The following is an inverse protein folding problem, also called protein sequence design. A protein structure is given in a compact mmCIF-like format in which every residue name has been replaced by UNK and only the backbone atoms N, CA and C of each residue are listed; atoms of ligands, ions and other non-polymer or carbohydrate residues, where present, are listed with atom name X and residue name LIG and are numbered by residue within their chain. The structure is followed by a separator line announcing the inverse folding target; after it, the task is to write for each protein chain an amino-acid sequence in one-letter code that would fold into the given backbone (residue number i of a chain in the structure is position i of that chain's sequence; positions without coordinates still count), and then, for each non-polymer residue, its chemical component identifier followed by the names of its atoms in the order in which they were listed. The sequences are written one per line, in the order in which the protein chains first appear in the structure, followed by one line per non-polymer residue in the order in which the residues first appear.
data_IF_991458822105
#
_entry.id   IF_991458822105
#
_cell.length_a   1.000
_cell.length_b   1.000
_cell.length_c   1.000
_cell.angle_alpha   90.00
_cell.angle_beta   90.00
_cell.angle_gamma   90.00
#
_symmetry.space_group_name_H-M   'P 1'
#
loop_
_entity.id
_entity.type
_entity.pdbx_description
1 polymer ?
#
# COMPACT_ATOMS: atom_id res chain seq x y z
N UNK A 1 15.33 -6.54 -18.57
CA UNK A 1 15.10 -8.50 -18.54
C UNK A 1 13.79 -8.45 -18.67
N UNK A 2 14.30 -9.60 -19.84
CA UNK A 2 12.83 -10.42 -19.73
C UNK A 2 12.87 -11.04 -18.41
N UNK A 3 12.01 -11.59 -17.87
CA UNK A 3 11.37 -12.72 -16.78
C UNK A 3 11.42 -14.20 -17.94
N UNK A 4 12.03 -14.83 -16.76
CA UNK A 4 11.18 -16.37 -17.36
C UNK A 4 10.20 -17.28 -16.92
N UNK A 5 10.00 -18.51 -16.67
CA UNK A 5 8.89 -19.17 -16.15
C UNK A 5 9.35 -19.58 -14.55
N UNK A 6 10.51 -19.64 -14.47
CA UNK A 6 11.31 -19.85 -13.03
C UNK A 6 11.39 -18.68 -12.35
N UNK A 7 11.79 -17.63 -12.94
CA UNK A 7 11.34 -16.22 -12.43
C UNK A 7 10.56 -15.72 -11.56
N UNK A 8 9.41 -16.05 -12.85
CA UNK A 8 7.73 -15.85 -12.19
C UNK A 8 7.44 -16.10 -10.83
N UNK A 9 7.84 -18.29 -10.78
CA UNK A 9 7.13 -18.34 -10.04
C UNK A 9 8.13 -18.58 -8.79
N UNK A 10 9.85 -17.97 -8.88
CA UNK A 10 10.47 -17.15 -7.59
C UNK A 10 9.68 -16.38 -6.94
N UNK A 11 9.41 -15.20 -8.01
CA UNK A 11 8.46 -14.08 -7.26
C UNK A 11 6.57 -14.24 -7.13
N UNK A 12 6.10 -15.25 -7.08
CA UNK A 12 5.07 -15.38 -6.86
C UNK A 12 5.05 -16.13 -5.37
N UNK A 13 6.33 -17.71 -5.27
CA UNK A 13 6.27 -18.12 -3.82
C UNK A 13 6.56 -17.07 -2.90
N UNK A 14 7.69 -16.16 -2.92
CA UNK A 14 8.08 -15.26 -2.12
C UNK A 14 7.03 -13.79 -2.09
N UNK A 15 6.02 -13.99 -2.75
CA UNK A 15 5.17 -12.84 -2.46
C UNK A 15 3.98 -13.90 -0.88
N UNK A 16 3.93 -15.21 -1.88
CA UNK A 16 3.26 -15.80 -0.83
C UNK A 16 3.82 -15.93 0.48
N UNK A 17 5.10 -16.59 0.56
CA UNK A 17 6.06 -16.18 1.83
C UNK A 17 7.10 -16.24 1.60
N UNK A 18 7.79 -15.36 1.91
CA UNK A 18 8.89 -14.31 1.90
C UNK A 18 9.90 -14.64 2.77
N UNK A 19 9.38 -15.51 3.83
CA UNK A 19 10.60 -16.35 4.66
C UNK A 19 11.11 -17.82 4.33
N UNK A 20 10.49 -18.53 3.01
CA UNK A 20 10.11 -19.58 2.61
C UNK A 20 11.90 -19.72 2.48
N UNK A 21 12.35 -21.13 3.58
CA UNK A 21 13.43 -21.64 3.60
C UNK A 21 14.19 -21.64 1.53
N UNK A 22 15.49 -21.80 1.45
CA UNK A 22 15.60 -22.15 -0.11
C UNK A 22 15.26 -23.12 -0.40
N UNK A 23 15.59 -24.50 0.28
CA UNK A 23 15.86 -25.76 -0.13
C UNK A 23 14.14 -25.68 -0.74
N UNK A 24 13.13 -25.30 -0.10
CA UNK A 24 11.62 -25.29 0.05
C UNK A 24 10.91 -24.67 -0.90
N UNK A 25 11.87 -23.42 -1.40
CA UNK A 25 11.14 -22.81 -2.70
C UNK A 25 11.90 -23.62 -3.57
N UNK A 26 13.10 -24.03 -4.16
CA UNK A 26 14.05 -24.17 -5.08
C UNK A 26 13.15 -25.63 -5.57
N UNK A 27 12.63 -26.74 -4.61
CA UNK A 27 11.61 -27.61 -4.79
C UNK A 27 10.54 -27.38 -5.59
N UNK A 28 9.31 -26.47 -4.31
CA UNK A 28 8.70 -25.77 -5.54
C UNK A 28 8.94 -25.43 -7.29
N UNK A 29 10.08 -24.85 -6.97
CA UNK A 29 10.40 -24.35 -8.91
C UNK A 29 11.15 -25.44 -9.57
N UNK A 30 11.06 -26.53 -9.23
CA UNK A 30 11.83 -27.88 -9.76
C UNK A 30 13.53 -27.16 -10.32
N UNK A 31 14.03 -26.71 -9.53
CA UNK A 31 15.63 -26.30 -9.28
C UNK A 31 16.24 -26.80 -8.20
N UNK A 32 17.52 -26.59 -8.34
CA UNK A 32 18.62 -26.78 -7.28
C UNK A 32 18.51 -25.20 -6.27
N UNK A 33 19.10 -25.74 -4.99
CA UNK A 33 18.98 -24.65 -4.24
C UNK A 33 19.94 -23.73 -4.86
N UNK A 34 21.04 -24.20 -5.71
CA UNK A 34 21.96 -22.87 -6.05
C UNK A 34 21.37 -22.47 -6.79
N UNK A 35 20.87 -23.08 -8.05
CA UNK A 35 19.95 -22.11 -8.89
C UNK A 35 18.92 -21.47 -8.64
N UNK A 36 18.74 -21.50 -7.95
CA UNK A 36 17.40 -20.63 -7.02
C UNK A 36 17.93 -19.78 -6.43
N UNK A 37 18.84 -19.63 -5.59
CA UNK A 37 19.92 -18.48 -4.72
C UNK A 37 20.53 -17.59 -5.90
N UNK A 38 21.21 -18.38 -6.97
CA UNK A 38 21.45 -17.45 -8.11
C UNK A 38 20.44 -16.56 -8.87
N UNK A 39 19.19 -17.05 -9.00
CA UNK A 39 18.34 -16.53 -9.89
C UNK A 39 17.37 -15.15 -8.59
N UNK A 40 17.42 -15.83 -7.43
CA UNK A 40 17.25 -14.58 -6.19
C UNK A 40 18.07 -13.42 -6.39
N UNK A 41 19.65 -13.75 -6.77
CA UNK A 41 20.69 -12.96 -6.18
C UNK A 41 20.28 -11.73 -7.62
N UNK A 42 20.06 -12.48 -9.01
CA UNK A 42 19.72 -11.69 -10.01
C UNK A 42 19.30 -10.95 -9.93
N UNK A 43 17.76 -11.44 -9.71
CA UNK A 43 16.44 -10.40 -9.72
C UNK A 43 16.33 -9.61 -8.42
N UNK A 44 17.48 -9.00 -7.52
CA UNK A 44 17.90 -8.39 -6.64
C UNK A 44 18.68 -7.21 -7.28
N UNK A 45 19.57 -8.11 -8.37
CA UNK A 45 20.85 -6.75 -8.83
C UNK A 45 20.14 -5.94 -9.74
N UNK A 46 19.20 -6.65 -10.52
CA UNK A 46 17.96 -6.34 -11.43
C UNK A 46 16.82 -5.15 -10.87
N UNK A 47 17.05 -5.24 -9.61
CA UNK A 47 15.96 -3.82 -8.84
C UNK A 47 14.57 -4.48 -8.96
N UNK A 48 14.22 -5.48 -9.81
CA UNK A 48 13.03 -6.59 -9.42
C UNK A 48 12.14 -6.82 -8.11
N UNK A 49 13.33 -7.77 -7.59
CA UNK A 49 13.65 -7.90 -6.32
C UNK A 49 13.87 -6.86 -4.85
N UNK A 50 13.50 -5.85 -4.95
CA UNK A 50 14.11 -4.83 -4.01
C UNK A 50 14.08 -4.79 -2.81
N UNK A 51 13.00 -5.41 -1.69
CA UNK A 51 12.46 -5.66 -0.55
C UNK A 51 11.15 -6.46 0.11
N UNK A 52 11.45 -7.21 1.04
CA UNK A 52 10.04 -7.60 1.87
C UNK A 52 9.42 -6.93 2.78
N UNK A 53 8.60 -6.47 2.62
CA UNK A 53 7.51 -5.77 3.60
C UNK A 53 7.04 -6.20 4.34
N UNK A 54 7.19 -5.83 5.75
CA UNK A 54 6.17 -6.89 6.81
C UNK A 54 4.57 -6.03 6.84
N UNK A 55 3.39 -6.56 6.48
CA UNK A 55 2.32 -6.09 6.55
C UNK A 55 2.06 -6.18 7.77
N UNK A 56 1.23 -4.76 8.60
CA UNK A 56 0.85 -5.09 10.07
C UNK A 56 -0.14 -5.04 9.99
N UNK A 57 -1.40 -5.68 10.88
CA UNK A 57 -2.94 -5.16 10.54
C UNK A 57 -2.79 -3.71 12.00
N UNK A 58 -3.19 -2.78 11.60
CA UNK A 58 -2.76 -1.46 12.58
C UNK A 58 -4.56 -1.60 13.38
N UNK A 59 -5.36 -1.65 12.47
CA UNK A 59 -6.21 -1.81 13.39
C UNK A 59 -6.34 -2.55 14.86
N UNK A 60 -5.85 -3.51 14.78
CA UNK A 60 -5.34 -4.57 16.03
C UNK A 60 -4.28 -3.97 17.02
N UNK A 61 -3.71 -2.70 16.47
CA UNK A 61 -3.21 -1.84 17.76
C UNK A 61 -3.98 -0.69 17.99
N UNK A 62 -5.40 -0.69 17.50
CA UNK A 62 -5.92 0.38 18.30
C UNK A 62 -5.98 1.56 16.72
N UNK A 63 -5.15 1.43 15.68
CA UNK A 63 -5.27 2.92 14.54
C UNK A 63 -6.01 2.96 14.18
N UNK A 64 -7.21 3.99 13.64
CA UNK A 64 -7.88 3.99 12.28
C UNK A 64 -7.11 4.67 11.11
N UNK A 65 -7.28 3.66 10.04
CA UNK A 65 -6.69 4.36 8.92
C UNK A 65 -7.24 5.34 7.91
N UNK A 66 -6.84 6.68 7.71
CA UNK A 66 -7.52 7.30 6.90
C UNK A 66 -6.63 7.42 5.56
N UNK A 67 -7.45 7.88 4.14
CA UNK A 67 -6.56 8.40 2.83
C UNK A 67 -7.27 9.26 2.59
N UNK A 68 -6.38 10.18 2.31
CA UNK A 68 -6.58 11.47 1.79
C UNK A 68 -5.92 11.42 0.34
N UNK A 69 -6.79 12.13 -0.32
CA UNK A 69 -6.68 12.52 -2.19
C UNK A 69 -6.25 13.57 -1.93
N UNK A 70 -5.31 14.14 -2.32
CA UNK A 70 -5.02 15.98 -3.38
C UNK A 70 -5.13 16.37 -4.59
N UNK A 71 -6.10 16.77 -5.08
CA UNK A 71 -5.86 17.52 -6.47
C UNK A 71 -4.92 19.07 -6.67
N UNK A 72 -3.84 19.10 -7.15
CA UNK A 72 -2.98 20.09 -6.83
C UNK A 72 -3.59 21.48 -7.63
N UNK A 73 -3.51 22.65 -7.32
CA UNK A 73 -3.47 23.98 -8.37
C UNK A 73 -1.77 24.54 -8.30
N UNK A 74 -1.48 25.19 -8.96
CA UNK A 74 -0.24 26.34 -9.02
C UNK A 74 0.74 25.66 -8.35
N UNK A 75 1.19 24.31 -8.84
CA UNK A 75 2.42 23.32 -7.87
C UNK A 75 4.00 23.55 -8.87
N UNK A 76 4.48 24.34 -8.37
CA UNK A 76 5.34 23.56 -8.89
C UNK A 76 6.06 22.33 -8.68
N UNK A 77 7.36 22.08 -9.73
CA UNK A 77 7.91 20.82 -9.35
C UNK A 77 8.93 21.30 -7.43
N UNK A 78 9.35 22.19 -7.33
CA UNK A 78 9.90 22.44 -5.68
C UNK A 78 8.99 22.59 -4.83
N UNK A 79 7.85 22.86 -5.49
CA UNK A 79 6.54 22.99 -4.01
C UNK A 79 6.08 21.54 -3.43
N UNK A 80 6.09 20.79 -5.10
CA UNK A 80 5.82 19.04 -4.85
C UNK A 80 7.01 18.39 -3.85
N UNK A 81 8.13 18.75 -3.84
CA UNK A 81 9.52 18.27 -3.23
C UNK A 81 9.35 18.47 -2.03
N UNK A 82 9.09 19.89 -1.57
CA UNK A 82 8.84 20.66 -0.11
C UNK A 82 7.81 20.02 0.64
N UNK A 83 6.21 19.52 -0.07
CA UNK A 83 5.19 18.75 0.48
C UNK A 83 5.68 17.99 0.59
N UNK A 84 6.59 16.83 -0.11
CA UNK A 84 6.95 15.56 0.21
C UNK A 84 7.57 15.58 1.13
N UNK A 85 8.50 16.49 1.17
CA UNK A 85 9.66 16.62 2.79
C UNK A 85 8.85 16.43 4.36
N UNK A 86 7.88 17.27 3.90
CA UNK A 86 7.41 18.15 5.20
C UNK A 86 6.41 16.66 5.59
N UNK A 87 5.77 16.16 4.65
CA UNK A 87 4.98 15.14 4.94
C UNK A 87 5.82 13.70 5.44
N UNK A 88 7.07 13.57 5.73
CA UNK A 88 7.88 12.68 5.45
C UNK A 88 8.38 12.95 7.27
N UNK A 89 8.26 14.38 7.61
CA UNK A 89 8.13 14.75 9.05
C UNK A 89 7.15 14.15 9.97
N UNK A 90 6.11 13.98 9.33
CA UNK A 90 4.48 13.08 9.77
C UNK A 90 4.58 12.33 10.64
N UNK A 91 5.06 11.78 11.53
CA UNK A 91 4.88 10.07 11.66
C UNK A 91 3.84 9.34 11.49
N UNK A 92 2.72 9.91 12.05
CA UNK A 92 1.39 9.06 11.53
C UNK A 92 1.21 9.19 9.93
N UNK A 93 2.09 9.54 8.76
CA UNK A 93 1.68 9.66 7.81
C UNK A 93 2.81 8.30 7.21
N UNK A 94 2.01 7.00 6.97
CA UNK A 94 2.71 5.52 6.44
C UNK A 94 2.85 6.04 5.37
N UNK A 95 2.17 6.26 4.82
CA UNK A 95 2.86 5.91 3.30
C UNK A 95 1.94 7.28 2.10
N UNK A 96 2.95 7.62 0.95
CA UNK A 96 2.53 8.59 -0.07
C UNK A 96 2.69 7.86 -1.13
N UNK A 97 1.38 8.46 -2.32
CA UNK A 97 1.44 7.50 -4.05
C UNK A 97 1.67 9.03 -4.76
N UNK A 98 2.02 9.28 -5.55
CA UNK A 98 2.11 10.15 -6.97
C UNK A 98 1.05 9.42 -7.89
N UNK A 99 -0.08 10.05 -7.86
CA UNK A 99 -1.09 9.67 -8.75
C UNK A 99 -1.52 10.53 -10.49
N UNK A 100 -1.83 9.92 -11.16
CA UNK A 100 -1.91 10.31 -12.29
C UNK A 100 -3.75 10.37 -12.58
N UNK A 101 -4.38 11.34 -13.10
CA UNK A 101 -6.24 11.10 -13.25
C UNK A 101 -6.66 12.36 -12.12
N UNK A 102 -7.56 11.77 -12.00
CA UNK A 102 -7.89 12.88 -11.09
C UNK A 102 -7.70 13.37 -9.82
N UNK A 103 -6.65 12.65 -8.92
CA UNK A 103 -5.99 13.19 -8.01
C UNK A 103 -4.71 13.13 -8.09
N UNK A 104 -3.56 13.95 -7.88
CA UNK A 104 -2.25 13.94 -8.14
C UNK A 104 -1.53 13.58 -6.73
N UNK A 105 -1.72 12.91 -5.49
CA UNK A 105 -1.39 12.52 -4.56
C UNK A 105 -1.94 12.18 -3.84
N UNK A 106 -1.77 10.78 -2.91
CA UNK A 106 -2.56 9.86 -1.94
C UNK A 106 -1.71 9.72 -0.79
N UNK A 107 -2.03 9.64 0.03
CA UNK A 107 -1.41 9.42 1.37
C UNK A 107 -2.45 9.15 2.55
N UNK A 108 -1.81 7.75 3.50
CA UNK A 108 -2.21 7.05 4.35
C UNK A 108 -1.67 8.15 5.66
N UNK A 109 -2.71 8.32 6.70
CA UNK A 109 -2.47 8.90 7.60
C UNK A 109 -2.81 7.61 8.96
N UNK A 110 -1.83 7.41 9.57
CA UNK A 110 -2.85 6.10 11.05
C UNK A 110 -3.06 6.85 11.92
N UNK A 111 -3.83 6.76 13.16
CA UNK A 111 -4.15 7.86 13.60
C UNK A 111 -4.90 6.95 15.25
N UNK A 112 -4.81 6.94 16.14
CA UNK A 112 -5.62 6.60 17.45
C UNK A 112 -7.13 7.53 18.00
N UNK A 113 -6.62 8.53 17.81
CA UNK A 113 -8.09 9.59 17.71
C UNK A 113 -7.88 10.85 16.55
N UNK A 114 -9.13 10.41 16.99
CA UNK A 114 -9.86 11.64 15.82
C UNK A 114 -9.30 12.84 15.38
N UNK A 115 -9.22 13.51 16.87
CA UNK A 115 -8.64 14.90 17.13
C UNK A 115 -6.73 15.04 16.84
N UNK A 116 -6.33 13.51 16.14
CA UNK A 116 -5.25 14.06 16.00
C UNK A 116 -5.16 14.20 14.39
N UNK A 117 -6.07 13.30 13.69
CA UNK A 117 -5.91 13.75 12.32
C UNK A 117 -6.57 14.68 11.95
N UNK A 118 -7.07 15.49 12.43
CA UNK A 118 -7.69 17.41 12.76
C UNK A 118 -6.38 17.94 12.75
N UNK A 119 -6.02 17.70 13.61
CA UNK A 119 -4.64 18.48 14.20
C UNK A 119 -3.76 18.57 12.66
N UNK A 120 -3.31 17.56 12.26
CA UNK A 120 -2.25 17.44 11.04
C UNK A 120 -3.18 17.97 10.06
N UNK A 121 -4.33 17.64 9.53
CA UNK A 121 -4.79 18.16 8.51
C UNK A 121 -5.02 19.87 8.35
N UNK A 122 -5.35 20.24 9.63
CA UNK A 122 -5.16 21.60 9.98
C UNK A 122 -3.57 22.42 9.04
N UNK A 123 -2.78 21.42 10.12
CA UNK A 123 -1.36 22.21 9.76
C UNK A 123 -1.49 22.09 8.35
N UNK A 124 -1.48 21.09 7.02
CA UNK A 124 -1.33 21.22 6.59
C UNK A 124 -1.70 21.90 5.42
N UNK A 125 -3.02 22.24 5.67
CA UNK A 125 -4.42 23.62 5.23
C UNK A 125 -3.45 24.79 5.65
N UNK A 126 -2.83 24.98 6.59
CA UNK A 126 -2.54 26.26 7.35
C UNK A 126 -1.21 26.64 6.15
N UNK A 127 -0.44 25.60 5.74
CA UNK A 127 0.53 25.93 5.04
C UNK A 127 0.54 25.62 3.31
N UNK A 128 -0.28 24.90 3.04
CA UNK A 128 -0.38 24.20 1.66
C UNK A 128 -1.94 24.96 1.00
N UNK A 129 -3.05 25.31 1.89
CA UNK A 129 -4.41 25.71 1.17
C UNK A 129 -4.31 26.51 -0.07
N UNK A 130 -3.62 27.79 -0.42
CA UNK A 130 -3.69 28.26 -1.54
C UNK A 130 -3.17 27.30 -2.77
N UNK A 131 -2.61 25.83 -2.65
CA UNK A 131 -1.95 24.71 -3.67
C UNK A 131 -2.84 23.66 -3.68
N UNK A 132 -3.79 24.11 -2.94
CA UNK A 132 -5.13 22.78 -2.86
C UNK A 132 -5.80 22.80 -3.64
N UNK A 133 -6.31 22.45 -4.69
CA UNK A 133 -7.65 22.90 -5.68
C UNK A 133 -8.89 21.67 -5.00
N UNK A 134 -8.55 20.63 -4.69
CA UNK A 134 -9.47 20.07 -4.18
C UNK A 134 -9.00 18.70 -3.45
N UNK A 135 -10.06 17.97 -2.50
CA UNK A 135 -9.12 16.69 -1.40
C UNK A 135 -10.54 16.35 -1.28
N UNK A 136 -10.17 14.78 -0.90
CA UNK A 136 -10.81 13.92 -0.49
C UNK A 136 -10.42 13.07 0.68
N UNK A 137 -11.09 12.66 1.53
CA UNK A 137 -10.77 12.23 3.20
C UNK A 137 -11.96 11.16 3.10
N UNK A 138 -11.20 9.81 2.73
CA UNK A 138 -11.74 8.22 3.41
C UNK A 138 -11.08 7.88 4.45
N UNK A 139 -12.01 6.90 5.17
CA UNK A 139 -11.41 5.98 6.43
C UNK A 139 -11.58 4.66 5.40
N UNK A 140 -10.15 4.20 5.94
CA UNK A 140 -10.19 2.39 6.02
C UNK A 140 -11.18 1.62 6.63
N UNK A 141 -11.76 1.19 6.50
CA UNK A 141 -12.87 0.23 7.33
C UNK A 141 -12.13 -1.61 6.64
N UNK A 142 -12.03 -1.94 5.54
CA UNK A 142 -11.29 -3.17 5.47
C UNK A 142 -10.50 -2.80 4.56
N UNK A 143 -9.48 -3.77 4.46
CA UNK A 143 -8.11 -3.72 3.12
C UNK A 143 -8.20 -5.42 2.83
N UNK A 144 -8.45 -5.80 1.61
CA UNK A 144 -8.08 -6.74 0.81
C UNK A 144 -6.68 -6.73 -0.54
N UNK A 145 -5.76 -7.49 0.11
CA UNK A 145 -4.90 -7.82 -0.57
C UNK A 145 -4.66 -9.35 -1.37
N UNK A 146 -4.44 -8.89 -2.66
CA UNK A 146 -4.63 -10.26 -3.60
C UNK A 146 -3.01 -10.52 -3.96
N UNK A 147 -2.90 -11.29 -4.74
CA UNK A 147 -1.45 -12.31 -4.99
C UNK A 147 -1.56 -11.64 -6.47
N UNK A 148 -0.36 -11.70 -6.97
CA UNK A 148 0.23 -11.56 -8.21
C UNK A 148 -0.06 -12.49 -9.24
N UNK A 149 -0.96 -13.47 -9.58
CA UNK A 149 -1.21 -14.47 -10.07
C UNK A 149 -1.08 -14.34 -11.61
N UNK A 150 -1.21 -12.84 -12.39
CA UNK A 150 -1.05 -12.49 -13.80
C UNK A 150 0.41 -13.08 -13.82
N UNK A 151 1.25 -13.04 -13.04
CA UNK A 151 3.15 -13.43 -13.47
C UNK A 151 2.99 -14.95 -13.45
N UNK A 152 1.95 -15.68 -13.64
CA UNK A 152 2.08 -16.89 -14.12
C UNK A 152 0.61 -17.29 -14.99
N UNK A 153 -0.09 -16.48 -15.75
CA UNK A 153 -0.93 -16.47 -16.81
C UNK A 153 -2.50 -17.51 -15.83
N UNK A 154 -1.95 -17.22 -14.18
CA UNK A 154 -3.06 -18.18 -13.65
C UNK A 154 -4.09 -16.52 -13.08
N UNK A 155 -5.18 -17.02 -13.29
CA UNK A 155 -5.96 -16.07 -12.86
C UNK A 155 -7.33 -16.16 -11.77
N UNK A 156 -6.50 -17.21 -10.78
CA UNK A 156 -7.23 -17.93 -9.32
C UNK A 156 -6.26 -16.35 -8.26
N UNK A 157 -6.86 -15.96 -8.19
CA UNK A 157 -6.99 -14.55 -7.55
C UNK A 157 -7.09 -15.16 -6.06
N UNK A 158 -6.35 -15.60 -5.41
CA UNK A 158 -6.14 -15.84 -3.87
C UNK A 158 -6.28 -14.73 -2.90
N UNK A 159 -7.13 -14.22 -2.37
CA UNK A 159 -7.22 -13.42 -1.27
C UNK A 159 -6.07 -13.68 -0.20
N UNK A 160 -4.96 -12.85 0.14
CA UNK A 160 -3.85 -13.36 0.42
C UNK A 160 -4.00 -13.09 2.04
N UNK A 161 -4.76 -11.47 2.23
CA UNK A 161 -4.97 -10.74 3.48
C UNK A 161 -6.15 -9.98 3.83
N UNK A 162 -6.47 -9.70 4.35
CA UNK A 162 -7.68 -8.61 4.62
C UNK A 162 -6.77 -8.05 5.78
N UNK A 163 -7.32 -6.55 6.60
CA UNK A 163 -6.75 -6.14 7.67
C UNK A 163 -8.08 -4.65 7.65
N UNK A 164 -7.69 -4.46 8.74
CA UNK A 164 -8.91 -3.31 9.37
C UNK A 164 -9.95 -4.14 10.18
N UNK A 165 -10.98 -3.24 10.85
CA UNK A 165 -12.06 -3.32 11.15
C UNK A 165 -13.51 -3.46 10.60
N UNK A 166 -14.20 -4.45 10.09
CA UNK A 166 -15.17 -4.07 10.00
C UNK A 166 -16.19 -3.46 10.47
N UNK A 167 -16.32 -1.95 10.30
CA UNK A 167 -17.60 -0.59 10.59
C UNK A 167 -18.96 -1.40 10.79
N UNK A 168 -19.34 -2.09 11.72
CA UNK A 168 -20.92 -2.63 11.40
C UNK A 168 -21.36 -1.06 11.22
N UNK A 169 -22.29 -1.02 10.10
CA UNK A 169 -22.78 -0.04 9.67
C UNK A 169 -24.23 -0.43 10.25
N UNK A 170 -25.01 0.75 11.63
CA UNK A 170 -26.24 -0.01 11.96
C UNK A 170 -27.25 0.52 11.09
N UNK A 171 -27.49 -0.64 10.29
CA UNK A 171 -28.53 -0.54 9.19
C UNK A 171 -29.80 0.21 10.40
N UNK A 172 -30.02 1.48 10.13
CA UNK A 172 -31.20 2.06 10.20
C UNK A 172 -32.12 1.74 9.59
N UNK A 173 -33.08 0.40 10.63
CA UNK A 173 -34.06 -0.14 10.41
C UNK A 173 -35.71 0.68 9.93
N UNK A 174 -35.26 2.14 9.81
CA UNK A 174 -36.50 3.31 9.66
C UNK A 174 -36.54 3.69 8.05
N UNK A 175 -36.22 2.75 7.40
CA UNK A 175 -37.00 3.11 5.77
C UNK A 175 -37.96 1.97 5.14
N UNK A 176 -39.29 1.10 5.51
CA UNK A 176 -39.96 0.63 5.82
C UNK A 176 -41.46 1.04 5.91
N UNK A 177 -41.62 2.28 5.63
CA UNK A 177 -42.35 3.23 5.42
C UNK A 177 -42.73 4.80 4.69
N UNK A 178 -42.99 4.37 3.73
CA UNK A 178 -43.53 5.52 2.69
C UNK A 178 -43.82 5.21 1.43
#
# INVERSE_FOLDING_TARGET
MKLDIVDKKILTELELNSSIHLNKLAKKVNKSPETTSYRIQRLKEEGILNRTHLIADMSKFGYTTFRVYIKWQYMTLQDKSDFYTYLKQIPQIWTTAQLHGKWDLGFFVGIKHSKEFKKIWNQIEALYKEKIAEYKIAIYSLVHNFNKTFLLDNFDCILQRSSGEQLEIPHDETDENI
#
